data_IF_479502558331
#
_entry.id   IF_479502558331
#
_cell.length_a   1.000
_cell.length_b   1.000
_cell.length_c   1.000
_cell.angle_alpha   90.00
_cell.angle_beta   90.00
_cell.angle_gamma   90.00
#
_symmetry.space_group_name_H-M   'P 1'
#
loop_
_entity.id
_entity.type
_entity.pdbx_description
1 polymer ?
#
# COMPACT_ATOMS: atom_id res chain seq x y z
N UNK A 1 27.97 -9.72 -4.73
CA UNK A 1 27.04 -9.35 -4.40
C UNK A 1 26.15 -9.49 -2.73
N UNK A 2 27.00 -8.46 -2.09
CA UNK A 2 26.57 -8.70 -0.89
C UNK A 2 26.02 -7.45 -0.04
N UNK A 3 25.76 -6.45 -0.93
CA UNK A 3 25.59 -5.50 -0.11
C UNK A 3 23.91 -5.00 -0.27
N UNK A 4 23.48 -5.68 -0.67
CA UNK A 4 21.46 -5.35 -0.46
C UNK A 4 21.02 -5.66 0.51
N UNK A 5 21.54 -7.16 1.64
CA UNK A 5 20.94 -7.63 2.60
C UNK A 5 20.63 -6.23 3.98
N UNK A 6 21.84 -5.85 3.71
CA UNK A 6 22.46 -4.82 5.14
C UNK A 6 21.06 -3.50 4.91
N UNK A 7 21.24 -3.12 3.67
CA UNK A 7 19.96 -1.99 3.35
C UNK A 7 18.58 -2.47 3.57
N UNK A 8 18.35 -3.92 2.87
CA UNK A 8 16.87 -4.40 3.01
C UNK A 8 16.87 -4.83 4.87
N UNK A 9 17.77 -5.60 5.71
CA UNK A 9 16.95 -6.04 7.04
C UNK A 9 17.40 -4.25 7.65
N UNK A 10 17.61 -3.53 7.40
CA UNK A 10 17.33 -1.77 8.34
C UNK A 10 15.88 -1.66 7.75
N UNK A 11 15.81 -1.44 6.35
CA UNK A 11 14.58 -1.45 6.42
C UNK A 11 12.98 -1.94 6.71
N UNK A 12 13.59 -3.45 6.59
CA UNK A 12 12.67 -4.36 7.24
C UNK A 12 12.73 -3.89 8.48
N UNK A 13 13.25 -3.89 9.57
CA UNK A 13 13.55 -3.11 10.86
C UNK A 13 12.85 -2.03 11.35
N UNK A 14 12.97 -1.37 10.54
CA UNK A 14 12.49 -0.08 10.27
C UNK A 14 11.13 0.21 10.08
N UNK A 15 10.34 -0.66 9.02
CA UNK A 15 9.12 -1.06 9.03
C UNK A 15 8.18 -1.85 10.31
N UNK A 16 8.61 -2.83 10.73
CA UNK A 16 8.43 -3.57 11.76
C UNK A 16 8.39 -2.43 13.24
N UNK A 17 9.39 -1.37 13.32
CA UNK A 17 9.02 -0.77 14.30
C UNK A 17 8.67 0.46 13.87
N UNK A 18 8.15 1.37 12.96
CA UNK A 18 7.10 2.04 12.97
C UNK A 18 5.98 2.04 12.66
N UNK A 19 5.66 0.69 12.11
CA UNK A 19 4.28 0.19 11.85
C UNK A 19 3.80 -0.32 12.77
N UNK A 20 4.63 -0.15 14.66
CA UNK A 20 3.88 -0.47 15.53
C UNK A 20 3.72 1.15 16.51
N UNK A 21 4.72 1.62 16.56
CA UNK A 21 5.09 3.09 16.74
C UNK A 21 4.75 4.11 16.21
N UNK A 22 4.17 4.26 14.90
CA UNK A 22 4.77 5.66 14.42
C UNK A 22 5.57 6.52 13.79
N UNK A 23 5.36 7.71 13.48
CA UNK A 23 6.49 8.48 12.80
C UNK A 23 6.35 9.19 13.56
N UNK A 24 5.68 10.22 13.80
CA UNK A 24 5.27 11.55 14.21
C UNK A 24 6.17 12.00 15.41
N UNK A 25 6.57 13.07 14.93
CA UNK A 25 7.80 13.95 16.10
C UNK A 25 8.78 13.03 16.44
N UNK A 26 9.67 12.09 15.67
CA UNK A 26 10.86 11.10 15.70
C UNK A 26 11.29 12.24 14.58
N UNK A 27 13.16 12.13 14.93
CA UNK A 27 13.96 12.55 14.48
C UNK A 27 14.83 10.64 13.70
N UNK A 28 15.78 10.87 12.45
CA UNK A 28 16.12 9.50 12.37
C UNK A 28 17.50 8.82 13.16
N UNK A 29 17.59 10.50 14.09
CA UNK A 29 18.84 9.76 14.98
C UNK A 29 18.17 9.16 16.29
N UNK A 30 16.80 9.57 17.20
CA UNK A 30 16.16 8.34 17.66
C UNK A 30 15.98 7.15 17.03
N UNK A 31 15.36 6.83 15.73
CA UNK A 31 14.84 5.72 15.22
C UNK A 31 15.71 4.48 14.90
N UNK A 32 17.45 5.64 14.90
CA UNK A 32 18.65 4.46 14.68
C UNK A 32 18.54 4.11 16.58
N UNK A 33 18.94 4.80 17.00
CA UNK A 33 19.11 4.40 18.91
C UNK A 33 18.07 3.22 18.79
N UNK A 34 16.80 3.17 18.86
CA UNK A 34 15.71 2.57 18.78
C UNK A 34 15.74 1.19 18.00
N UNK A 35 16.41 1.24 17.13
CA UNK A 35 16.40 0.14 15.97
C UNK A 35 17.89 -0.67 16.32
N UNK A 36 18.72 -0.19 17.03
CA UNK A 36 19.70 -0.66 17.64
C UNK A 36 21.34 -0.41 16.71
N UNK A 37 21.10 0.61 15.83
CA UNK A 37 21.80 0.72 14.74
C UNK A 37 22.72 2.52 15.25
N UNK A 38 23.49 2.54 14.05
CA UNK A 38 24.04 4.20 13.86
C UNK A 38 23.17 5.06 12.95
N UNK A 39 23.24 6.01 13.65
CA UNK A 39 22.42 7.27 12.83
C UNK A 39 23.64 7.56 11.33
N UNK A 40 24.71 7.13 11.44
CA UNK A 40 25.36 7.14 9.68
C UNK A 40 24.81 5.95 9.05
N UNK A 41 24.52 4.86 9.73
CA UNK A 41 24.15 3.62 8.28
C UNK A 41 22.86 4.15 8.18
N UNK A 42 21.69 4.61 9.10
CA UNK A 42 20.70 5.27 8.50
C UNK A 42 20.46 5.84 7.34
N UNK A 43 21.98 7.12 7.51
CA UNK A 43 22.04 8.21 6.73
C UNK A 43 22.63 7.90 5.34
N UNK A 44 23.73 6.58 5.63
CA UNK A 44 24.13 6.04 4.11
C UNK A 44 23.27 5.78 3.57
N UNK A 45 22.29 4.36 4.03
CA UNK A 45 21.05 4.37 2.96
C UNK A 45 19.93 4.61 2.66
N UNK A 46 19.56 5.92 3.37
CA UNK A 46 18.26 6.23 3.49
C UNK A 46 18.24 7.67 3.05
N UNK A 47 19.21 8.16 3.48
CA UNK A 47 20.02 9.79 3.16
C UNK A 47 19.53 10.83 4.43
N UNK A 48 17.96 10.38 4.44
CA UNK A 48 17.26 11.42 5.59
C UNK A 48 15.88 10.74 5.96
N UNK A 49 14.92 11.11 7.34
CA UNK A 49 13.84 10.63 7.56
C UNK A 49 12.98 10.00 6.28
N UNK A 50 12.84 11.65 5.87
CA UNK A 50 11.87 11.65 4.65
C UNK A 50 12.31 10.55 3.49
N UNK A 51 13.77 10.50 3.37
CA UNK A 51 14.12 9.19 2.35
C UNK A 51 14.08 7.52 2.69
N UNK A 52 13.82 7.39 4.42
CA UNK A 52 13.67 6.19 4.44
C UNK A 52 12.02 5.84 4.86
N UNK A 53 11.34 7.28 4.99
CA UNK A 53 9.85 6.83 4.97
C UNK A 53 9.17 6.42 3.53
N UNK A 54 10.14 7.09 2.44
CA UNK A 54 9.55 6.91 1.09
C UNK A 54 9.77 5.29 0.88
N UNK A 55 10.97 4.73 1.16
CA UNK A 55 11.20 3.31 0.85
C UNK A 55 10.46 2.62 1.54
N UNK A 56 9.96 2.57 3.28
CA UNK A 56 9.39 1.86 3.79
C UNK A 56 8.16 1.78 3.11
N UNK A 57 7.43 3.33 2.52
CA UNK A 57 6.15 3.11 2.03
C UNK A 57 6.48 1.99 0.81
N UNK A 58 7.70 2.40 -0.09
CA UNK A 58 7.18 1.59 -1.60
C UNK A 58 7.85 0.09 -0.82
N UNK A 59 8.52 -0.39 -0.10
CA UNK A 59 8.16 -1.53 0.48
C UNK A 59 6.94 -2.29 0.86
N UNK A 60 6.41 -1.46 1.89
CA UNK A 60 4.82 -1.88 2.23
C UNK A 60 4.07 -1.85 1.00
N UNK A 61 4.10 -1.50 -0.09
CA UNK A 61 2.99 -1.43 -1.39
C UNK A 61 3.72 -2.67 -2.05
N UNK A 62 4.62 -2.56 -2.30
CA UNK A 62 5.42 -3.56 -3.00
C UNK A 62 5.21 -5.12 -2.25
N UNK A 63 4.90 -5.30 -1.22
CA UNK A 63 4.92 -6.41 -0.27
C UNK A 63 3.37 -6.87 -0.87
N UNK A 64 2.28 -5.66 -0.76
CA UNK A 64 0.87 -6.14 -0.91
C UNK A 64 0.74 -6.17 -2.33
N UNK A 65 1.49 -5.99 -3.52
CA UNK A 65 0.94 -6.16 -5.05
C UNK A 65 1.79 -7.20 -5.09
N UNK A 66 3.22 -7.92 -4.52
CA UNK A 66 3.69 -9.34 -4.66
C UNK A 66 2.29 -9.93 -4.23
N UNK A 67 2.40 -10.00 -3.22
CA UNK A 67 0.54 -10.87 -2.67
C UNK A 67 -0.62 -10.73 -3.65
N UNK A 68 -0.16 -9.84 -4.31
CA UNK A 68 -1.33 -9.87 -5.61
C UNK A 68 -1.09 -10.62 -6.71
N UNK A 69 -0.13 -10.55 -6.71
CA UNK A 69 0.39 -11.36 -8.13
C UNK A 69 0.37 -12.64 -7.61
N UNK A 70 0.45 -13.31 -6.56
CA UNK A 70 0.53 -14.55 -6.29
C UNK A 70 -0.83 -15.13 -6.30
N UNK A 71 -1.99 -14.40 -6.19
CA UNK A 71 -3.34 -14.97 -6.57
C UNK A 71 -3.45 -15.85 -7.87
N UNK A 72 -4.41 -16.75 -7.59
CA UNK A 72 -4.91 -17.25 -8.76
C UNK A 72 -6.05 -16.66 -9.94
N UNK A 73 -5.04 -16.52 -10.90
CA UNK A 73 -5.78 -15.57 -12.33
C UNK A 73 -6.82 -16.01 -13.30
N UNK A 74 -6.92 -17.07 -12.62
CA UNK A 74 -7.80 -17.90 -13.44
C UNK A 74 -9.30 -17.75 -12.34
N UNK A 75 -9.23 -17.14 -11.77
CA UNK A 75 -10.64 -16.89 -10.66
C UNK A 75 -11.55 -15.79 -11.54
N UNK A 76 -12.61 -16.18 -11.37
CA UNK A 76 -13.29 -14.97 -11.64
C UNK A 76 -13.53 -13.39 -10.97
N UNK A 77 -13.41 -12.27 -11.84
CA UNK A 77 -13.30 -11.25 -11.61
C UNK A 77 -13.70 -10.71 -10.30
N UNK A 78 -15.06 -11.64 -9.88
CA UNK A 78 -15.23 -11.07 -8.47
C UNK A 78 -14.68 -11.45 -7.36
N UNK A 79 -14.35 -13.23 -7.31
CA UNK A 79 -13.59 -13.48 -6.57
C UNK A 79 -12.02 -13.21 -6.63
N UNK A 80 -11.43 -12.39 -7.58
CA UNK A 80 -10.16 -12.33 -7.42
C UNK A 80 -10.11 -10.94 -6.91
N UNK A 81 -11.36 -10.08 -6.85
CA UNK A 81 -11.54 -8.83 -5.75
C UNK A 81 -11.85 -8.89 -4.28
N UNK A 82 -12.58 -10.16 -4.25
CA UNK A 82 -12.65 -10.55 -2.56
C UNK A 82 -11.18 -10.95 -2.22
N UNK A 83 -11.06 -12.27 -2.77
CA UNK A 83 -9.35 -12.38 -2.20
C UNK A 83 -8.74 -11.23 -2.03
N UNK A 84 -8.55 -10.81 -2.98
CA UNK A 84 -7.67 -9.65 -2.57
C UNK A 84 -7.87 -8.97 -1.36
N UNK A 85 -9.26 -7.96 -0.98
CA UNK A 85 -9.63 -7.34 0.02
C UNK A 85 -9.98 -8.26 1.24
N UNK A 86 -9.82 -9.80 1.29
CA UNK A 86 -9.88 -10.70 2.73
C UNK A 86 -8.09 -10.66 3.10
N UNK A 87 -7.43 -10.55 1.98
CA UNK A 87 -5.91 -10.29 2.40
C UNK A 87 -5.52 -8.60 3.30
N UNK A 88 -5.77 -7.36 2.31
CA UNK A 88 -5.74 -6.36 2.93
C UNK A 88 -6.73 -6.23 4.34
N UNK A 89 -7.73 -6.79 4.32
CA UNK A 89 -8.54 -6.80 5.80
C UNK A 89 -7.87 -7.70 6.61
N UNK A 90 -6.73 -8.82 7.00
CA UNK A 90 -6.30 -9.56 7.66
C UNK A 90 -5.63 -8.16 8.53
N UNK A 91 -5.71 -8.32 10.20
CA UNK A 91 -5.88 -7.95 11.13
C UNK A 91 -4.21 -7.37 11.45
N UNK A 92 -3.55 -9.02 11.32
CA UNK A 92 -1.68 -8.56 10.71
C UNK A 92 -1.31 -7.33 9.80
N UNK A 93 -2.15 -7.13 9.26
CA UNK A 93 -1.45 -5.66 7.98
C UNK A 93 -1.66 -4.52 8.39
N UNK A 94 -2.49 -3.93 9.88
CA UNK A 94 -3.50 -3.13 10.10
C UNK A 94 -2.34 -2.13 10.68
N UNK A 95 -1.24 -2.59 11.21
CA UNK A 95 -0.25 -1.73 11.67
C UNK A 95 0.42 -1.19 10.54
N UNK A 96 1.29 -1.61 9.65
CA UNK A 96 1.48 -1.07 8.02
C UNK A 96 0.16 -0.29 7.58
N UNK A 97 -0.91 -0.77 7.49
CA UNK A 97 -1.78 0.18 6.97
C UNK A 97 -2.09 1.24 7.49
N UNK A 98 -1.95 1.08 8.88
CA UNK A 98 -1.83 2.81 9.59
C UNK A 98 -0.64 3.61 9.24
N UNK A 99 0.33 2.95 9.45
CA UNK A 99 1.63 3.41 9.08
C UNK A 99 1.36 4.22 7.89
N UNK A 100 1.15 3.64 6.65
CA UNK A 100 1.12 4.03 5.30
C UNK A 100 -0.43 5.25 5.42
N UNK A 101 -1.05 5.11 5.73
CA UNK A 101 -2.37 6.29 5.39
C UNK A 101 -1.51 7.25 6.35
N UNK A 102 -0.80 7.29 7.74
CA UNK A 102 -0.23 8.40 8.47
C UNK A 102 1.14 9.28 7.21
N UNK A 103 1.94 8.39 6.47
CA UNK A 103 2.94 9.02 5.53
C UNK A 103 2.45 9.35 4.71
N UNK A 104 0.69 9.00 3.74
CA UNK A 104 0.51 9.72 2.79
C UNK A 104 -0.74 10.90 2.98
N UNK A 105 -0.97 10.98 4.32
CA UNK A 105 -1.20 11.99 5.08
C UNK A 105 -0.70 13.51 5.39
N UNK A 106 0.36 13.03 5.53
CA UNK A 106 1.49 13.93 6.01
C UNK A 106 2.35 14.30 4.71
N UNK A 107 2.47 13.61 3.61
CA UNK A 107 2.90 13.96 2.29
C UNK A 107 1.70 14.53 1.26
N UNK A 108 0.42 14.60 1.62
CA UNK A 108 -0.54 15.21 1.22
C UNK A 108 -0.38 16.57 1.69
N UNK A 109 -0.07 16.70 2.59
CA UNK A 109 -0.01 18.05 3.65
C UNK A 109 1.59 18.77 3.07
N UNK A 110 2.38 18.42 2.11
CA UNK A 110 3.47 18.94 1.53
C UNK A 110 4.82 18.85 2.82
N UNK A 111 4.90 17.51 3.56
CA UNK A 111 5.96 17.02 4.15
C UNK A 111 7.10 17.23 3.26
N UNK A 112 8.29 17.95 3.32
CA UNK A 112 9.48 17.92 2.70
C UNK A 112 9.97 16.68 1.81
N UNK A 113 10.68 16.33 1.02
CA UNK A 113 10.85 14.98 0.94
C UNK A 113 10.24 13.48 0.84
N UNK A 114 8.83 14.18 0.44
CA UNK A 114 7.51 12.92 0.36
C UNK A 114 7.20 13.10 -1.42
N UNK A 115 7.57 14.02 -1.81
CA UNK A 115 7.32 14.57 -2.79
C UNK A 115 6.91 13.40 -3.98
N UNK A 116 7.68 12.76 -3.98
CA UNK A 116 7.89 11.51 -5.00
C UNK A 116 6.55 10.39 -4.51
N UNK A 117 6.17 10.60 -3.30
CA UNK A 117 5.47 9.30 -2.95
C UNK A 117 3.97 9.05 -3.20
N UNK A 118 3.13 10.43 -3.66
CA UNK A 118 2.10 10.48 -4.06
C UNK A 118 1.94 10.02 -5.67
N UNK A 119 2.50 9.98 -6.23
CA UNK A 119 2.61 10.07 -7.26
C UNK A 119 2.83 8.66 -7.75
N UNK A 120 3.61 7.94 -7.14
CA UNK A 120 4.39 6.64 -7.24
C UNK A 120 3.55 5.44 -6.78
N UNK A 121 3.29 5.69 -5.37
CA UNK A 121 1.83 4.76 -4.86
C UNK A 121 0.69 5.01 -5.48
N UNK A 122 0.14 5.76 -6.42
CA UNK A 122 -1.03 5.57 -7.35
C UNK A 122 -0.73 4.64 -8.42
N UNK A 123 0.35 5.45 -8.81
CA UNK A 123 0.91 4.78 -10.70
C UNK A 123 1.40 3.16 -10.55
N UNK A 124 1.67 2.70 -9.60
CA UNK A 124 2.34 1.51 -9.15
C UNK A 124 1.42 0.49 -9.35
N UNK A 125 0.28 1.08 -8.26
CA UNK A 125 -1.24 0.47 -8.68
C UNK A 125 -1.99 0.26 -9.76
N UNK A 126 -1.70 1.45 -10.36
CA UNK A 126 -2.72 1.55 -11.21
C UNK A 126 -2.53 0.68 -12.57
N UNK A 127 -1.32 0.64 -13.08
CA UNK A 127 -0.54 -0.60 -14.20
C UNK A 127 -1.33 -1.75 -14.27
N UNK A 128 -0.78 -2.77 -13.11
CA UNK A 128 -0.76 -3.90 -13.18
C UNK A 128 -2.92 -4.23 -12.65
N UNK A 129 -3.49 -3.04 -12.28
CA UNK A 129 -4.92 -3.35 -12.10
C UNK A 129 -5.41 -2.85 -13.21
N UNK A 130 -4.91 -1.89 -13.81
CA UNK A 130 -5.63 -1.69 -15.71
C UNK A 130 -5.27 -2.96 -16.71
N UNK A 131 -3.66 -3.17 -16.62
CA UNK A 131 -3.68 -4.64 -17.12
C UNK A 131 -4.70 -5.59 -17.16
N UNK A 132 -5.20 -5.90 -15.69
CA UNK A 132 -6.04 -6.21 -15.37
C UNK A 132 -7.34 -6.69 -16.00
N UNK A 133 -7.79 -5.43 -16.01
CA UNK A 133 -9.14 -4.70 -16.56
C UNK A 133 -9.15 -4.98 -18.20
N UNK A 134 -7.60 -4.69 -18.95
CA UNK A 134 -7.93 -5.12 -20.19
C UNK A 134 -7.58 -6.80 -20.66
N UNK A 135 -7.41 -7.36 -19.92
CA UNK A 135 -7.32 -8.79 -20.18
C UNK A 135 -9.01 -9.17 -20.04
N UNK A 136 -10.18 -8.41 -20.01
CA UNK A 136 -11.55 -8.47 -19.81
C UNK A 136 -11.88 -8.04 -20.91
N UNK A 137 -11.26 -6.96 -22.13
CA UNK A 137 -11.91 -6.42 -23.17
C UNK A 137 -11.82 -5.37 -23.29
N UNK A 138 -11.88 -4.17 -21.58
CA UNK A 138 -11.66 -2.98 -21.93
C UNK A 138 -10.66 -2.18 -22.62
N UNK A 139 -10.95 -1.01 -23.36
CA UNK A 139 -10.29 -0.10 -23.69
C UNK A 139 -9.04 0.45 -23.36
N UNK A 140 -7.55 1.23 -23.28
CA UNK A 140 -7.11 1.61 -22.37
C UNK A 140 -7.68 2.90 -21.06
N UNK A 141 -8.34 3.43 -22.25
CA UNK A 141 -8.72 4.21 -21.10
C UNK A 141 -10.01 4.28 -20.38
N UNK A 142 -10.61 3.66 -20.85
CA UNK A 142 -11.61 2.69 -19.51
C UNK A 142 -11.28 1.84 -18.45
N UNK A 143 -10.04 1.16 -19.09
CA UNK A 143 -9.31 0.09 -18.34
C UNK A 143 -8.79 1.17 -17.19
N UNK A 144 -7.83 2.04 -16.90
CA UNK A 144 -7.48 3.39 -16.31
C UNK A 144 -8.22 3.74 -15.26
N UNK A 145 -9.82 4.27 -15.92
CA UNK A 145 -11.10 4.84 -14.86
C UNK A 145 -11.29 3.48 -13.81
N UNK A 146 -11.29 2.22 -14.11
CA UNK A 146 -11.76 1.42 -13.22
C UNK A 146 -10.75 0.93 -12.39
N UNK A 147 -9.31 0.57 -12.66
CA UNK A 147 -8.15 0.89 -11.99
C UNK A 147 -8.26 1.71 -11.05
N UNK A 148 -8.39 3.02 -11.19
CA UNK A 148 -8.39 4.05 -10.44
C UNK A 148 -9.92 4.03 -9.23
N UNK A 149 -10.51 3.71 -10.11
CA UNK A 149 -12.30 3.41 -8.87
C UNK A 149 -11.94 2.39 -8.12
N UNK A 150 -11.67 1.17 -7.90
CA UNK A 150 -11.36 0.06 -7.31
C UNK A 150 -10.04 0.37 -6.43
N UNK A 151 -8.85 1.51 -6.85
CA UNK A 151 -7.82 1.50 -5.99
C UNK A 151 -8.29 2.41 -4.66
N UNK A 152 -9.30 3.33 -5.34
CA UNK A 152 -10.15 4.26 -4.26
C UNK A 152 -10.52 3.81 -3.12
N UNK A 153 -11.78 2.81 -4.15
CA UNK A 153 -12.59 2.06 -3.02
C UNK A 153 -11.75 1.51 -1.81
N UNK A 154 -11.10 0.99 -2.38
CA UNK A 154 -10.24 -0.19 -1.48
C UNK A 154 -9.54 0.31 -0.61
N UNK A 155 -9.23 1.86 -0.66
CA UNK A 155 -8.25 2.58 -0.08
C UNK A 155 -9.37 3.20 1.00
N UNK A 156 -10.44 3.77 0.43
CA UNK A 156 -11.42 4.42 1.45
C UNK A 156 -12.03 3.31 2.49
N UNK A 157 -12.25 1.90 1.87
CA UNK A 157 -13.24 0.97 2.72
C UNK A 157 -11.83 0.47 3.62
N UNK A 158 -10.26 0.92 3.78
CA UNK A 158 -9.69 -0.08 4.79
C UNK A 158 -9.70 1.45 5.75
N UNK A 159 -9.36 2.54 5.17
CA UNK A 159 -9.57 3.93 6.22
C UNK A 159 -10.73 3.79 6.88
N UNK A 160 -11.82 3.62 6.13
CA UNK A 160 -13.05 3.45 7.07
C UNK A 160 -12.63 2.06 8.47
N UNK A 161 -12.38 1.05 8.11
CA UNK A 161 -12.09 -0.28 8.64
C UNK A 161 -10.86 0.03 9.95
N UNK A 162 -9.82 1.25 9.65
CA UNK A 162 -8.75 1.41 10.71
C UNK A 162 -9.46 2.41 11.65
N UNK A 163 -10.78 3.03 11.35
CA UNK A 163 -11.70 4.08 12.27
C UNK A 163 -12.24 3.84 13.14
N UNK A 164 -13.42 2.86 12.62
CA UNK A 164 -14.34 2.19 13.18
C UNK A 164 -14.24 1.43 14.06
N UNK A 165 -13.37 -0.01 12.80
CA UNK A 165 -13.28 -1.35 13.95
C UNK A 165 -13.97 -2.48 13.05
N UNK A 166 -14.89 -1.68 12.05
CA UNK A 166 -16.42 -2.54 11.86
C UNK A 166 -15.61 -3.41 10.40
N UNK A 167 -15.70 -4.50 10.66
CA UNK A 167 -15.21 -5.76 9.83
C UNK A 167 -16.29 -5.78 9.03
N UNK A 168 -17.42 -5.97 9.56
CA UNK A 168 -18.70 -6.73 8.90
C UNK A 168 -18.91 -5.59 7.65
N UNK A 169 -19.41 -4.13 8.45
CA UNK A 169 -20.10 -2.88 7.60
C UNK A 169 -18.95 -2.94 6.40
N UNK A 170 -17.57 -3.04 6.46
CA UNK A 170 -16.76 -2.81 5.02
C UNK A 170 -16.46 -3.63 4.49
N UNK A 171 -17.22 -5.11 4.84
CA UNK A 171 -16.72 -6.20 4.19
C UNK A 171 -18.69 -6.50 3.36
N UNK A 172 -19.94 -5.77 3.56
CA UNK A 172 -20.81 -5.58 3.05
C UNK A 172 -20.62 -4.46 2.15
N UNK A 173 -19.65 -3.44 2.45
CA UNK A 173 -19.72 -2.28 1.39
C UNK A 173 -18.97 -2.93 0.65
N UNK A 174 -18.19 -3.70 0.68
CA UNK A 174 -16.92 -4.53 -0.43
C UNK A 174 -17.80 -5.16 -1.26
N UNK A 175 -18.48 -6.04 -0.45
CA UNK A 175 -19.09 -6.74 -1.64
C UNK A 175 -20.22 -5.86 -3.29
N UNK A 176 -21.24 -5.32 -2.20
CA UNK A 176 -21.71 -4.23 -2.92
C UNK A 176 -20.76 -3.62 -3.87
N UNK A 177 -19.53 -3.39 -3.72
CA UNK A 177 -18.83 -2.40 -4.60
C UNK A 177 -18.48 -3.70 -5.85
N UNK A 178 -17.66 -4.42 -5.47
CA UNK A 178 -17.34 -5.82 -6.33
C UNK A 178 -18.93 -6.30 -7.29
N UNK A 179 -20.05 -6.66 -7.03
CA UNK A 179 -21.04 -6.84 -7.62
C UNK A 179 -21.20 -5.77 -8.83
N UNK A 180 -21.61 -4.36 -8.06
CA UNK A 180 -21.20 -3.61 -9.33
C UNK A 180 -19.96 -3.00 -10.28
N UNK A 181 -19.02 -3.27 -9.65
CA UNK A 181 -17.73 -3.24 -10.41
C UNK A 181 -17.48 -4.67 -11.38
N UNK A 182 -17.91 -5.68 -11.37
CA UNK A 182 -17.83 -6.45 -12.54
C UNK A 182 -19.07 -6.26 -13.38
N UNK A 183 -20.54 -6.19 -12.60
CA UNK A 183 -21.78 -5.93 -13.48
C UNK A 183 -21.15 -4.68 -14.72
N UNK A 184 -20.28 -3.47 -14.19
CA UNK A 184 -19.31 -2.46 -15.46
C UNK A 184 -18.20 -3.47 -16.31
N UNK A 185 -17.71 -4.23 -15.67
CA UNK A 185 -16.55 -5.13 -16.41
C UNK A 185 -17.10 -5.42 -17.89
N UNK A 186 -18.55 -6.20 -17.67
CA UNK A 186 -19.65 -7.10 -19.04
C UNK A 186 -20.03 -6.37 -19.85
N UNK A 187 -20.03 -4.99 -19.56
CA UNK A 187 -20.97 -4.04 -20.16
C UNK A 187 -20.27 -3.72 -21.53
N UNK A 188 -19.03 -3.92 -21.86
CA UNK A 188 -18.18 -3.19 -22.74
C UNK A 188 -17.49 -4.70 -23.74
#
# INVERSE_FOLDING_TARGET
>A
MERKEPKRKLLDAAVDHLSRTGVTGRSLRQLAAELGTSHRMLIYHFGSMEGLLVEIVREVEARQRAALADLDDTLDPAELAKAFWRRFTDPALYPNERLFFELYGQALQGRPGTEALLPEVVTAWLAPLAALARSHGLDERTALAHARLGLAATRGLLLDLLATGDLAAVNDAMDLFVDMYVAGLRRH
#
